data_IF_587731395455
#
_entry.id   IF_587731395455
#
_cell.length_a   1.000
_cell.length_b   1.000
_cell.length_c   1.000
_cell.angle_alpha   90.00
_cell.angle_beta   90.00
_cell.angle_gamma   90.00
#
_symmetry.space_group_name_H-M   'P 1'
#
loop_
_entity.id
_entity.type
_entity.pdbx_description
1 polymer ?
#
# COMPACT_ATOMS: atom_id res chain seq x y z
N UNK A 1 -15.45 15.19 -51.18
CA UNK A 1 -15.74 14.14 -49.80
C UNK A 1 -14.63 13.76 -49.05
N UNK A 2 -14.16 14.24 -48.17
CA UNK A 2 -12.55 14.34 -47.35
C UNK A 2 -12.53 15.50 -46.36
N UNK A 3 -13.58 14.80 -45.00
CA UNK A 3 -12.86 15.44 -43.32
C UNK A 3 -12.12 15.00 -42.75
N UNK A 4 -11.53 16.36 -43.38
CA UNK A 4 -9.83 16.93 -42.56
C UNK A 4 -10.34 17.95 -41.44
N UNK A 5 -11.34 17.41 -40.53
CA UNK A 5 -11.26 18.10 -39.56
C UNK A 5 -11.81 17.00 -38.07
N UNK A 6 -11.09 16.90 -37.07
CA UNK A 6 -10.95 15.91 -36.06
C UNK A 6 -9.76 16.58 -35.25
N UNK A 7 -9.12 17.18 -35.27
CA UNK A 7 -7.69 17.75 -34.67
C UNK A 7 -8.56 19.23 -33.84
N UNK A 8 -9.63 19.76 -34.10
CA UNK A 8 -10.04 21.21 -33.81
C UNK A 8 -10.74 20.83 -32.13
N UNK A 9 -11.38 19.69 -32.28
CA UNK A 9 -12.45 19.46 -30.77
C UNK A 9 -11.54 19.83 -29.52
N UNK A 10 -10.08 19.31 -29.88
CA UNK A 10 -9.49 19.74 -28.55
C UNK A 10 -9.28 20.74 -27.87
N UNK A 11 -8.74 21.89 -29.15
CA UNK A 11 -8.40 23.49 -28.49
C UNK A 11 -9.04 24.05 -27.96
N UNK A 12 -10.87 24.21 -28.27
CA UNK A 12 -11.80 24.73 -27.38
C UNK A 12 -12.21 24.61 -26.20
N UNK A 13 -11.67 23.08 -25.65
CA UNK A 13 -12.19 22.46 -24.29
C UNK A 13 -10.52 23.27 -23.39
N UNK A 14 -9.48 23.12 -23.92
CA UNK A 14 -8.26 23.60 -22.85
C UNK A 14 -8.09 24.83 -23.14
N UNK A 15 -8.69 26.23 -23.71
CA UNK A 15 -8.47 27.36 -23.94
C UNK A 15 -9.01 28.44 -23.57
N UNK A 16 -10.80 27.72 -22.95
CA UNK A 16 -11.81 28.87 -22.91
C UNK A 16 -12.66 27.88 -21.51
N UNK A 17 -12.46 27.15 -21.13
CA UNK A 17 -13.24 26.78 -19.66
C UNK A 17 -12.05 26.28 -18.72
N UNK A 18 -12.88 26.79 -17.22
CA UNK A 18 -12.24 26.62 -15.92
C UNK A 18 -10.94 25.40 -15.94
N UNK A 19 -9.65 25.82 -16.12
CA UNK A 19 -9.10 24.48 -15.52
C UNK A 19 -9.08 23.73 -14.42
N UNK A 20 -9.82 24.15 -13.47
CA UNK A 20 -10.39 23.59 -11.82
C UNK A 20 -10.94 22.81 -12.01
N UNK A 21 -12.25 22.85 -13.06
CA UNK A 21 -13.22 21.59 -13.31
C UNK A 21 -12.68 20.58 -13.56
N UNK A 22 -11.43 20.16 -13.84
CA UNK A 22 -10.77 19.03 -14.59
C UNK A 22 -10.03 18.59 -13.08
N UNK A 23 -10.12 19.34 -12.07
CA UNK A 23 -8.88 18.54 -10.70
C UNK A 23 -9.72 18.38 -9.76
N UNK A 24 -11.19 18.78 -9.99
CA UNK A 24 -12.62 18.00 -9.13
C UNK A 24 -13.58 17.29 -9.56
N UNK A 25 -13.91 16.19 -8.75
CA UNK A 25 -14.61 16.02 -9.16
C UNK A 25 -16.52 16.31 -9.53
N UNK A 26 -16.04 16.85 -10.14
CA UNK A 26 -17.65 18.08 -10.34
C UNK A 26 -18.58 16.98 -11.38
N UNK A 27 -19.92 17.47 -11.63
CA UNK A 27 -20.49 16.88 -12.20
C UNK A 27 -20.02 17.72 -13.86
N UNK A 28 -19.46 18.46 -14.52
CA UNK A 28 -19.24 19.02 -15.51
C UNK A 28 -17.75 17.84 -15.83
N UNK A 29 -17.22 17.56 -14.79
CA UNK A 29 -16.13 16.43 -15.10
C UNK A 29 -16.85 15.32 -15.42
N UNK A 30 -17.51 14.80 -14.97
CA UNK A 30 -18.13 13.55 -14.76
C UNK A 30 -19.32 13.18 -16.02
N UNK A 31 -19.90 14.61 -16.57
CA UNK A 31 -20.56 14.81 -18.35
C UNK A 31 -18.73 14.33 -19.15
N UNK A 32 -18.03 15.06 -19.15
CA UNK A 32 -17.14 15.39 -19.98
C UNK A 32 -15.97 13.88 -20.08
N UNK A 33 -15.60 13.13 -18.75
CA UNK A 33 -14.93 12.39 -18.76
C UNK A 33 -16.19 10.99 -18.02
N UNK A 34 -16.91 11.16 -18.84
CA UNK A 34 -18.06 9.50 -18.47
C UNK A 34 -17.43 8.69 -17.55
N UNK A 35 -16.31 7.80 -18.43
CA UNK A 35 -15.62 6.19 -18.17
C UNK A 35 -15.04 6.79 -16.60
N UNK A 36 -14.22 7.67 -16.34
CA UNK A 36 -12.77 8.08 -14.73
C UNK A 36 -13.76 8.50 -14.27
N UNK A 37 -14.72 9.74 -14.20
CA UNK A 37 -15.80 9.86 -13.59
C UNK A 37 -16.91 8.70 -13.08
N UNK A 38 -17.30 7.84 -13.39
CA UNK A 38 -18.06 6.70 -12.75
C UNK A 38 -17.24 6.35 -12.12
N UNK A 39 -15.96 5.82 -12.48
CA UNK A 39 -14.94 4.95 -11.41
C UNK A 39 -14.56 5.44 -10.43
N UNK A 40 -13.75 7.01 -10.59
CA UNK A 40 -13.74 7.49 -9.42
C UNK A 40 -15.20 7.99 -8.62
N UNK A 41 -16.06 8.22 -8.65
CA UNK A 41 -17.69 8.08 -8.06
C UNK A 41 -17.91 7.00 -7.31
N UNK A 42 -17.56 5.61 -7.98
CA UNK A 42 -17.74 4.85 -7.21
C UNK A 42 -16.48 4.19 -6.07
N UNK A 43 -15.07 4.93 -6.67
CA UNK A 43 -14.30 4.61 -5.83
C UNK A 43 -14.75 5.61 -4.01
N UNK A 44 -14.78 6.86 -4.13
CA UNK A 44 -15.43 7.80 -3.41
C UNK A 44 -16.23 7.36 -2.71
N UNK A 45 -17.75 6.68 -3.03
CA UNK A 45 -18.61 6.04 -2.41
C UNK A 45 -18.64 5.01 -2.23
N UNK A 46 -17.55 4.22 -2.86
CA UNK A 46 -17.18 2.83 -2.16
C UNK A 46 -16.51 3.01 -0.85
N UNK A 47 -15.52 3.92 -0.58
CA UNK A 47 -14.78 4.58 0.51
C UNK A 47 -15.66 5.25 1.44
N UNK A 48 -16.60 5.60 1.95
CA UNK A 48 -17.54 6.03 2.51
C UNK A 48 -18.52 4.80 3.17
N UNK A 49 -18.64 3.93 2.26
CA UNK A 49 -19.35 2.38 3.07
C UNK A 49 -18.03 1.51 4.04
N UNK A 50 -18.46 1.43 5.08
CA UNK A 50 -17.90 0.81 6.17
C UNK A 50 -17.75 -0.79 6.16
N UNK A 51 -17.35 -1.03 4.98
CA UNK A 51 -17.09 -2.22 4.49
C UNK A 51 -15.51 -2.55 3.70
N UNK A 52 -14.93 -3.14 4.32
CA UNK A 52 -13.58 -3.35 4.10
C UNK A 52 -13.17 -3.66 2.74
N UNK A 53 -13.79 -5.08 2.46
CA UNK A 53 -14.26 -6.08 1.03
C UNK A 53 -14.91 -4.75 -0.23
N UNK A 54 -15.51 -4.71 0.02
CA UNK A 54 -15.73 -3.32 -0.98
C UNK A 54 -15.01 -2.12 -1.54
N UNK A 55 -14.12 -1.36 -0.34
CA UNK A 55 -13.59 -0.43 -0.14
C UNK A 55 -11.93 -1.32 -1.02
N UNK A 56 -11.54 -2.80 -0.70
CA UNK A 56 -10.59 -3.46 -1.55
C UNK A 56 -10.56 -3.76 -2.91
N UNK A 57 -11.80 -4.14 -2.93
CA UNK A 57 -12.24 -4.57 -4.41
C UNK A 57 -12.03 -2.92 -5.20
N UNK A 58 -13.32 -1.70 -4.77
CA UNK A 58 -12.84 -0.39 -5.69
C UNK A 58 -11.48 -0.31 -5.43
N UNK A 59 -10.61 -0.23 -4.40
CA UNK A 59 -8.96 0.11 -4.72
C UNK A 59 -8.24 -0.51 -6.20
N UNK A 60 -8.06 -1.32 -5.81
CA UNK A 60 -8.09 -2.75 -6.64
C UNK A 60 -8.30 -2.30 -8.22
N UNK A 61 -9.56 -1.81 -8.34
CA UNK A 61 -10.06 -1.26 -9.52
C UNK A 61 -9.46 -0.50 -10.57
N UNK A 62 -9.23 0.48 -9.35
CA UNK A 62 -8.46 1.54 -9.96
C UNK A 62 -6.85 1.56 -10.18
N UNK A 63 -6.34 0.49 -9.09
CA UNK A 63 -5.19 0.19 -9.02
C UNK A 63 -4.73 -0.48 -10.13
N UNK A 64 -5.58 -1.60 -10.93
CA UNK A 64 -5.23 -2.16 -12.03
C UNK A 64 -5.74 -1.64 -13.19
N UNK A 65 -6.44 -0.50 -13.20
CA UNK A 65 -6.40 0.09 -14.61
C UNK A 65 -5.09 0.99 -14.52
N UNK A 66 -4.91 1.40 -13.78
CA UNK A 66 -3.69 2.70 -13.90
C UNK A 66 -2.14 1.74 -14.26
N UNK A 67 -2.28 0.21 -13.94
CA UNK A 67 -1.08 -0.65 -14.65
C UNK A 67 -1.49 -1.32 -15.78
N UNK A 68 -2.64 -0.91 -16.23
CA UNK A 68 -3.23 -1.28 -17.40
C UNK A 68 -2.26 -0.45 -18.72
N UNK A 69 -2.22 1.16 -17.81
CA UNK A 69 -2.01 1.94 -18.80
C UNK A 69 -0.08 1.81 -18.65
N UNK A 70 0.53 1.40 -17.88
CA UNK A 70 1.54 0.96 -17.93
C UNK A 70 1.91 0.30 -18.71
N UNK A 71 1.34 -0.35 -19.11
CA UNK A 71 1.68 -2.10 -19.68
C UNK A 71 1.33 -1.77 -21.27
N UNK A 72 0.85 -0.47 -21.86
CA UNK A 72 0.23 -0.64 -23.17
C UNK A 72 0.97 0.29 -23.48
N UNK A 73 1.78 -0.20 -24.55
CA UNK A 73 2.48 0.86 -25.87
C UNK A 73 2.16 1.68 -25.71
N UNK A 74 1.23 2.43 -26.13
CA UNK A 74 1.05 3.20 -26.53
C UNK A 74 0.71 4.61 -25.44
N UNK A 75 1.29 4.43 -24.34
CA UNK A 75 1.40 5.45 -23.46
C UNK A 75 3.11 5.36 -23.18
N UNK A 76 3.38 4.81 -23.40
CA UNK A 76 5.16 5.02 -23.49
C UNK A 76 5.79 6.34 -23.46
N UNK A 77 5.06 6.98 -24.38
CA UNK A 77 5.22 8.58 -24.17
C UNK A 77 5.47 9.40 -23.54
N UNK A 78 6.05 10.69 -22.69
CA UNK A 78 5.92 10.89 -21.36
C UNK A 78 4.53 12.10 -21.28
N UNK A 79 4.52 12.59 -22.62
CA UNK A 79 3.37 13.37 -22.63
C UNK A 79 2.40 13.08 -22.92
N UNK A 80 2.01 11.82 -23.31
CA UNK A 80 0.99 10.94 -23.50
C UNK A 80 0.41 10.45 -22.14
N UNK A 81 1.47 10.08 -21.23
CA UNK A 81 1.01 9.27 -19.98
C UNK A 81 0.85 10.68 -19.21
N UNK A 82 1.29 11.76 -18.73
CA UNK A 82 1.11 12.98 -18.70
C UNK A 82 -0.69 13.68 -18.49
N UNK A 83 -1.42 13.49 -20.11
CA UNK A 83 -1.93 13.31 -20.06
C UNK A 83 -3.53 12.51 -19.36
N UNK A 84 -2.77 11.38 -19.57
CA UNK A 84 -3.75 10.00 -19.20
C UNK A 84 -4.05 10.29 -17.33
N UNK A 85 -2.58 10.88 -16.55
CA UNK A 85 -2.30 10.87 -15.30
C UNK A 85 -3.44 12.53 -15.18
N UNK A 86 -3.49 13.41 -15.64
CA UNK A 86 -4.37 14.47 -16.03
C UNK A 86 -5.77 13.96 -15.70
N UNK A 87 -6.41 13.17 -16.14
CA UNK A 87 -7.42 12.49 -15.80
C UNK A 87 -8.02 12.30 -14.41
N UNK A 88 -6.60 11.57 -13.76
CA UNK A 88 -7.13 11.04 -12.43
C UNK A 88 -6.78 11.95 -11.58
N UNK A 89 -6.55 13.28 -11.57
CA UNK A 89 -6.54 14.75 -10.68
C UNK A 89 -7.28 14.67 -9.35
N UNK A 90 -8.70 13.81 -9.36
CA UNK A 90 -9.69 14.03 -8.88
C UNK A 90 -9.66 12.84 -7.52
N UNK A 91 -8.48 11.85 -7.81
CA UNK A 91 -7.97 11.14 -7.06
C UNK A 91 -7.46 11.25 -5.88
N UNK A 92 -6.71 12.65 -6.09
CA UNK A 92 -5.79 13.22 -5.13
C UNK A 92 -7.14 14.09 -4.08
N UNK A 93 -7.75 14.57 -4.15
CA UNK A 93 -8.86 15.18 -3.18
C UNK A 93 -9.57 13.69 -2.43
N UNK A 94 -10.29 12.87 -3.35
CA UNK A 94 -10.54 11.25 -2.89
C UNK A 94 -9.54 10.61 -1.48
N UNK A 95 -7.87 10.95 -2.25
CA UNK A 95 -7.64 10.26 -0.87
C UNK A 95 -6.86 10.82 0.25
N UNK A 96 -7.09 12.62 -0.01
CA UNK A 96 -7.40 13.48 1.39
C UNK A 96 -8.59 13.22 1.91
N UNK A 97 -9.89 12.90 1.01
CA UNK A 97 -11.11 12.67 2.26
C UNK A 97 -10.94 11.47 2.46
N UNK A 98 -10.00 10.42 2.39
CA UNK A 98 -9.84 9.11 2.97
C UNK A 98 -9.00 9.31 4.13
N UNK A 99 -7.75 10.38 4.32
CA UNK A 99 -7.22 10.73 5.11
C UNK A 99 -7.34 9.91 6.62
N UNK A 100 -8.63 10.14 7.35
CA UNK A 100 -9.32 9.80 8.58
C UNK A 100 -8.87 8.44 8.38
N UNK A 101 -9.19 7.45 7.62
CA UNK A 101 -9.11 6.11 7.39
C UNK A 101 -8.11 5.30 7.30
N UNK A 102 -6.91 5.53 6.64
CA UNK A 102 -5.64 5.08 6.24
C UNK A 102 -4.41 4.27 7.62
N UNK A 103 -4.50 3.22 7.17
CA UNK A 103 -3.67 2.62 7.64
C UNK A 103 -2.71 3.47 8.50
N UNK A 104 -2.20 3.74 9.78
CA UNK A 104 -0.93 4.18 10.16
C UNK A 104 0.22 3.43 10.09
N UNK A 105 1.07 3.49 9.50
CA UNK A 105 2.66 2.74 9.49
C UNK A 105 3.70 3.50 10.48
N UNK A 106 3.26 4.10 10.83
CA UNK A 106 4.19 4.90 11.89
C UNK A 106 3.99 3.80 13.18
N UNK A 107 5.59 3.89 13.68
CA UNK A 107 5.82 3.51 14.74
C UNK A 107 5.32 5.01 16.11
N UNK A 108 4.81 4.24 17.07
CA UNK A 108 4.23 4.96 18.26
C UNK A 108 4.70 6.33 18.54
N UNK A 109 6.48 6.66 18.42
CA UNK A 109 6.90 7.41 18.65
C UNK A 109 6.23 8.81 17.78
N UNK A 110 6.64 8.20 16.40
CA UNK A 110 6.36 9.30 15.37
C UNK A 110 4.79 10.08 15.02
N UNK A 111 4.09 9.52 16.21
CA UNK A 111 2.42 9.64 16.23
C UNK A 111 2.49 11.20 17.00
N UNK A 112 3.66 11.31 18.02
CA UNK A 112 3.49 12.33 18.69
C UNK A 112 3.59 13.99 17.59
N UNK A 113 4.61 13.36 16.43
CA UNK A 113 4.78 14.66 15.35
C UNK A 113 3.76 14.79 14.70
N UNK A 114 2.60 13.74 14.41
CA UNK A 114 1.73 14.21 13.73
C UNK A 114 0.68 15.11 14.56
N UNK A 115 0.53 14.82 15.85
CA UNK A 115 -0.58 15.16 16.69
C UNK A 115 -0.01 16.20 17.26
N UNK A 116 1.13 16.95 17.44
CA UNK A 116 1.67 18.10 17.60
C UNK A 116 2.28 19.60 16.76
N UNK A 117 1.71 18.99 15.45
CA UNK A 117 1.62 19.84 14.64
C UNK A 117 0.04 19.83 14.21
N UNK A 118 -1.02 19.72 15.02
CA UNK A 118 -2.41 19.33 14.59
C UNK A 118 -2.89 20.40 16.35
N UNK A 119 -1.83 20.95 16.98
CA UNK A 119 -2.42 21.32 18.48
C UNK A 119 -2.03 22.92 18.56
N UNK A 120 -2.28 23.24 18.19
CA UNK A 120 -2.41 24.61 18.20
C UNK A 120 -4.14 25.46 18.61
N UNK A 121 -3.71 24.78 20.11
CA UNK A 121 -4.54 25.62 20.63
C UNK A 121 -5.67 24.35 21.52
N UNK A 122 -5.57 23.43 22.39
CA UNK A 122 -6.07 23.47 23.49
C UNK A 122 -5.42 22.64 24.53
N UNK A 123 -4.84 22.90 25.53
CA UNK A 123 -4.31 22.07 26.96
C UNK A 123 -4.90 20.70 27.05
N UNK A 124 -4.51 19.47 26.92
CA UNK A 124 -4.53 18.47 27.87
C UNK A 124 -5.41 17.63 27.16
N UNK A 125 -4.82 16.10 26.93
CA UNK A 125 -5.36 15.06 27.00
C UNK A 125 -4.76 13.85 26.84
N UNK A 126 -3.39 13.68 27.10
CA UNK A 126 -3.24 12.26 27.13
C UNK A 126 -3.36 11.47 28.58
N UNK A 127 -3.95 10.14 27.94
CA UNK A 127 -3.95 9.06 29.29
C UNK A 127 -5.58 9.05 29.06
N UNK A 128 -6.35 8.38 27.98
CA UNK A 128 -6.89 7.69 27.97
C UNK A 128 -6.94 6.56 26.69
N UNK A 129 -6.98 5.23 26.42
CA UNK A 129 -7.02 4.32 25.73
C UNK A 129 -8.28 4.17 25.23
N UNK A 130 -8.80 4.21 24.09
CA UNK A 130 -10.47 4.42 23.81
C UNK A 130 -10.54 3.10 23.97
N UNK A 131 -9.80 2.00 24.02
CA UNK A 131 -10.23 0.57 24.12
C UNK A 131 -10.63 0.44 25.57
N UNK A 132 -10.03 1.03 26.37
CA UNK A 132 -10.32 0.66 27.65
C UNK A 132 -11.46 1.44 28.36
N UNK A 133 -11.96 2.80 27.36
CA UNK A 133 -12.97 3.59 28.21
C UNK A 133 -14.27 2.66 27.71
N UNK A 134 -13.85 2.36 26.32
CA UNK A 134 -15.22 1.72 26.03
C UNK A 134 -15.55 0.07 26.84
N UNK A 135 -14.68 -0.32 27.55
CA UNK A 135 -14.65 -1.85 28.38
C UNK A 135 -15.08 -1.50 29.63
N UNK A 136 -14.94 0.08 29.73
CA UNK A 136 -15.22 0.44 31.79
C UNK A 136 -16.80 1.48 31.15
N UNK A 137 -16.95 1.41 30.10
CA UNK A 137 -18.51 2.03 29.52
C UNK A 137 -19.79 1.09 29.58
N UNK A 138 -19.51 -0.26 29.96
CA UNK A 138 -20.53 -1.25 30.12
C UNK A 138 -21.41 -1.53 28.18
N UNK A 139 -20.60 -1.51 27.20
CA UNK A 139 -21.63 -1.40 26.21
C UNK A 139 -21.41 -3.26 25.22
N UNK A 140 -22.63 -3.72 25.89
CA UNK A 140 -22.82 -4.80 24.93
C UNK A 140 -22.89 -6.11 25.67
N UNK A 141 -24.19 -6.91 26.69
CA UNK A 141 -24.52 -7.89 27.32
C UNK A 141 -25.45 -8.11 26.22
N UNK A 142 -26.52 -6.68 25.86
CA UNK A 142 -27.55 -7.15 25.71
C UNK A 142 -28.12 -6.93 23.76
N UNK A 143 -27.68 -7.60 22.89
CA UNK A 143 -28.24 -7.51 22.06
C UNK A 143 -28.86 -9.67 20.97
N UNK A 144 -30.15 -9.06 21.67
CA UNK A 144 -31.11 -10.00 21.01
C UNK A 144 -32.38 -9.69 21.21
N UNK A 145 -32.57 -10.27 19.89
CA UNK A 145 -33.93 -10.07 19.63
C UNK A 145 -34.57 -8.68 18.71
N UNK A 146 -35.35 -8.14 17.57
CA UNK A 146 -36.13 -8.27 16.85
C UNK A 146 -36.92 -6.76 17.01
N UNK A 147 -37.22 -6.26 16.14
CA UNK A 147 -37.94 -4.64 15.56
C UNK A 147 -37.45 -3.80 15.83
N UNK A 148 -36.38 -2.73 14.66
CA UNK A 148 -37.74 -2.04 13.14
C UNK A 148 -38.60 -0.72 14.15
N UNK A 149 -37.88 -0.13 13.54
CA UNK A 149 -37.95 1.45 12.90
C UNK A 149 -37.58 2.38 14.31
N UNK A 150 -36.34 2.92 14.50
CA UNK A 150 -36.64 4.56 14.50
C UNK A 150 -34.83 5.10 14.71
N UNK A 151 -35.26 6.83 14.27
CA UNK A 151 -34.34 7.81 13.77
C UNK A 151 -33.56 8.34 14.60
N UNK A 152 -31.88 8.12 14.68
CA UNK A 152 -31.58 9.69 14.50
C UNK A 152 -31.13 10.13 16.00
N UNK A 153 -29.83 10.28 16.53
CA UNK A 153 -28.90 11.41 16.65
C UNK A 153 -27.46 10.99 17.21
N UNK A 154 -26.40 11.42 16.87
CA UNK A 154 -25.05 11.77 17.91
C UNK A 154 -23.96 10.87 17.54
N UNK A 155 -24.09 9.77 17.13
CA UNK A 155 -22.62 9.19 16.29
C UNK A 155 -22.01 9.98 14.85
N UNK A 156 -21.09 10.59 15.51
CA UNK A 156 -20.34 11.22 14.39
C UNK A 156 -19.97 10.03 13.59
N UNK A 157 -20.16 9.44 12.50
CA UNK A 157 -19.61 8.52 11.33
C UNK A 157 -18.15 8.25 11.98
N UNK A 158 -17.93 7.08 12.87
CA UNK A 158 -16.78 6.53 12.70
C UNK A 158 -16.12 5.45 11.49
N UNK A 159 -15.70 6.47 10.33
CA UNK A 159 -15.11 5.95 9.38
C UNK A 159 -14.35 4.68 10.10
N UNK A 160 -14.84 3.23 9.22
CA UNK A 160 -13.75 2.14 9.58
C UNK A 160 -12.74 2.29 8.66
N UNK A 161 -11.62 1.64 9.86
CA UNK A 161 -9.86 1.91 9.35
C UNK A 161 -9.92 0.98 8.28
N UNK A 162 -9.08 1.28 6.66
CA UNK A 162 -8.76 0.46 6.02
C UNK A 162 -7.68 -0.66 6.70
N UNK A 163 -7.83 -1.36 5.62
CA UNK A 163 -6.64 -2.93 5.98
C UNK A 163 -5.57 -2.07 5.14
N UNK A 164 -4.30 -2.63 5.92
CA UNK A 164 -2.85 -2.38 5.80
C UNK A 164 -2.61 -2.15 4.03
N UNK A 165 -2.96 -3.45 3.31
CA UNK A 165 -2.84 -3.57 2.27
C UNK A 165 -3.96 -2.42 0.75
N UNK A 166 -5.05 -2.50 1.58
CA UNK A 166 -6.06 -1.63 1.21
C UNK A 166 -5.25 0.08 0.96
N UNK A 167 -4.59 0.45 1.76
CA UNK A 167 -4.52 1.76 2.02
C UNK A 167 -3.30 1.84 1.46
N UNK A 168 -2.39 1.11 1.06
CA UNK A 168 -1.24 0.69 0.25
C UNK A 168 -1.08 0.34 -1.10
N UNK A 169 -2.59 -0.02 -1.79
CA UNK A 169 -2.75 0.07 -3.11
C UNK A 169 -3.51 1.35 -3.25
N UNK A 170 -4.11 2.01 -2.94
CA UNK A 170 -4.49 3.41 -2.55
C UNK A 170 -3.55 4.61 -2.70
N UNK A 171 -2.21 4.76 -1.59
CA UNK A 171 -1.41 5.08 -1.68
C UNK A 171 -0.45 4.73 -3.14
N UNK A 172 0.06 3.89 -3.48
CA UNK A 172 0.19 3.74 -5.17
C UNK A 172 -0.33 4.50 -5.98
N UNK A 173 -1.85 4.02 -6.36
CA UNK A 173 -2.12 5.08 -7.03
C UNK A 173 -2.41 6.38 -6.81
N UNK A 174 -2.25 7.06 -5.54
CA UNK A 174 -1.59 8.69 -5.69
C UNK A 174 -0.24 8.58 -6.10
N UNK A 175 0.61 7.74 -5.89
CA UNK A 175 2.19 7.95 -6.36
C UNK A 175 2.18 7.86 -7.74
N UNK A 176 1.35 7.06 -7.94
CA UNK A 176 1.21 6.80 -9.57
C UNK A 176 0.85 8.23 -10.49
N UNK A 177 0.05 8.77 -9.89
CA UNK A 177 -0.51 9.96 -10.82
C UNK A 177 0.19 10.98 -10.16
N UNK A 178 1.20 11.24 -9.16
CA UNK A 178 2.21 12.55 -8.53
C UNK A 178 3.62 12.54 -9.89
N UNK A 179 3.79 11.16 -9.79
CA UNK A 179 4.74 10.71 -10.78
C UNK A 179 4.97 11.28 -12.32
N UNK A 180 3.59 10.91 -12.70
CA UNK A 180 3.39 11.03 -14.27
C UNK A 180 3.02 12.11 -14.27
N UNK A 181 1.90 13.35 -13.42
CA UNK A 181 1.77 14.33 -13.85
C UNK A 181 2.28 15.19 -14.30
N UNK A 182 2.41 16.08 -15.71
CA UNK A 182 2.77 17.23 -15.55
C UNK A 182 3.46 18.65 -14.72
N UNK A 183 4.47 18.65 -14.20
CA UNK A 183 4.92 20.26 -12.93
C UNK A 183 4.11 21.06 -13.27
N UNK A 184 3.62 21.26 -14.11
CA UNK A 184 2.86 22.80 -14.60
C UNK A 184 1.16 22.81 -13.91
N UNK A 185 0.58 21.74 -14.21
CA UNK A 185 -0.82 21.24 -13.82
C UNK A 185 -0.76 20.41 -12.58
N UNK A 186 0.35 19.92 -11.98
CA UNK A 186 0.68 19.88 -10.18
C UNK A 186 0.61 20.84 -9.90
N UNK A 187 1.41 21.75 -9.98
CA UNK A 187 1.80 23.46 -9.43
C UNK A 187 0.32 23.83 -9.16
N UNK A 188 -0.34 24.32 -10.60
CA UNK A 188 -1.68 24.87 -10.69
C UNK A 188 -2.98 23.83 -9.76
N UNK A 189 -2.70 22.80 -9.93
CA UNK A 189 -3.40 21.95 -8.63
C UNK A 189 -3.14 22.44 -7.46
N UNK A 190 -1.75 21.90 -6.94
CA UNK A 190 -1.82 22.27 -5.26
C UNK A 190 -2.02 24.06 -5.34
N UNK A 191 -1.86 24.76 -6.14
CA UNK A 191 -2.12 26.27 -5.71
C UNK A 191 -3.52 26.65 -6.05
N UNK A 192 -4.75 25.60 -6.21
CA UNK A 192 -6.15 25.80 -6.17
C UNK A 192 -6.51 24.92 -5.21
N UNK A 193 -5.47 24.18 -3.91
CA UNK A 193 -6.00 23.56 -2.87
C UNK A 193 -5.58 24.62 -1.97
N UNK A 194 -6.95 24.77 -0.80
CA UNK A 194 -7.22 25.90 0.24
C UNK A 194 -5.91 24.92 1.33
N UNK A 195 -5.54 25.74 2.27
CA UNK A 195 -4.59 25.42 3.07
C UNK A 195 -4.60 24.29 3.99
N UNK A 196 -5.82 23.98 4.22
CA UNK A 196 -5.84 22.88 4.92
C UNK A 196 -6.16 21.24 4.30
N UNK A 197 -6.23 21.64 3.31
CA UNK A 197 -6.43 20.51 2.09
C UNK A 197 -4.37 20.35 1.51
N UNK A 198 -3.73 21.15 1.46
CA UNK A 198 -2.73 21.10 1.65
C UNK A 198 -2.03 20.33 2.58
N UNK A 199 -2.19 20.66 3.76
CA UNK A 199 -1.51 20.29 4.77
C UNK A 199 -2.20 18.97 4.90
N UNK A 200 -3.27 18.53 4.93
CA UNK A 200 -4.09 17.23 4.65
C UNK A 200 -3.17 16.11 3.69
N UNK A 201 -2.76 17.08 2.42
CA UNK A 201 -1.65 16.26 1.70
C UNK A 201 -0.49 15.73 1.86
N UNK A 202 -0.02 16.40 2.70
CA UNK A 202 1.32 16.55 3.29
C UNK A 202 1.09 15.46 4.63
N UNK A 203 0.09 15.47 5.15
CA UNK A 203 -0.16 14.11 5.51
C UNK A 203 -0.43 12.76 5.54
N UNK A 204 -0.84 12.70 3.95
CA UNK A 204 -1.15 12.10 3.38
C UNK A 204 0.80 11.53 3.14
N UNK A 205 1.31 12.00 2.15
CA UNK A 205 2.73 11.98 1.81
C UNK A 205 3.12 11.92 2.80
N UNK A 206 3.41 12.01 4.53
CA UNK A 206 3.85 11.64 5.40
C UNK A 206 3.78 10.08 5.80
N UNK A 207 2.43 9.80 5.68
CA UNK A 207 1.83 8.56 5.44
C UNK A 207 2.63 7.48 4.53
N UNK A 208 2.67 8.17 3.60
CA UNK A 208 3.11 7.32 1.62
C UNK A 208 4.29 7.19 2.34
N UNK A 209 5.38 7.39 2.85
CA UNK A 209 7.21 7.47 3.41
C UNK A 209 6.67 6.53 4.31
N UNK A 210 6.06 6.27 5.53
CA UNK A 210 6.16 4.86 6.41
C UNK A 210 5.36 3.83 6.03
N UNK A 211 4.63 3.85 4.65
CA UNK A 211 3.76 2.90 3.97
C UNK A 211 5.10 2.07 2.98
N UNK A 212 6.17 2.77 2.51
CA UNK A 212 7.02 2.04 1.37
C UNK A 212 8.05 2.12 1.93
N UNK A 213 8.38 2.03 3.63
CA UNK A 213 9.76 1.97 3.96
C UNK A 213 10.49 0.43 3.62
N UNK A 214 11.41 0.19 3.46
CA UNK A 214 12.29 -1.23 3.15
C UNK A 214 12.12 -1.81 4.54
N UNK A 215 11.37 -2.59 4.69
CA UNK A 215 11.93 -3.60 6.25
C UNK A 215 12.97 -4.69 5.83
N UNK A 216 14.02 -4.66 4.72
CA UNK A 216 14.53 -5.79 5.01
C UNK A 216 13.76 -7.06 4.26
N UNK A 217 15.54 -7.93 4.01
CA UNK A 217 14.53 -9.48 3.64
C UNK A 217 14.01 -9.90 4.65
N UNK A 218 12.62 -10.19 4.18
CA UNK A 218 12.06 -11.18 5.13
C UNK A 218 11.99 -12.68 5.34
N UNK A 219 12.94 -13.42 5.03
CA UNK A 219 12.51 -14.66 5.35
C UNK A 219 11.36 -15.11 5.79
N UNK A 220 10.21 -14.62 5.01
CA UNK A 220 8.91 -15.05 5.34
C UNK A 220 8.89 -16.25 4.77
N UNK A 221 9.19 -17.50 6.04
CA UNK A 221 9.24 -19.07 5.57
C UNK A 221 7.33 -19.03 5.36
N UNK A 222 7.23 -18.88 3.86
CA UNK A 222 5.50 -19.73 3.26
C UNK A 222 5.14 -20.69 4.21
N UNK A 223 6.01 -21.19 5.06
CA UNK A 223 5.34 -22.30 5.69
C UNK A 223 4.26 -22.23 6.43
N UNK A 224 3.17 -20.64 6.94
CA UNK A 224 2.91 -20.97 8.16
C UNK A 224 0.96 -21.21 7.45
N UNK A 225 0.85 -21.86 6.29
CA UNK A 225 -0.60 -22.59 6.21
C UNK A 225 -0.24 -24.13 6.30
N UNK A 226 0.64 -24.61 6.43
CA UNK A 226 0.93 -26.35 6.86
C UNK A 226 0.87 -26.49 8.06
N UNK A 227 0.66 -25.72 9.11
CA UNK A 227 0.96 -26.18 10.77
C UNK A 227 -0.43 -26.67 10.94
N UNK A 228 -1.29 -26.17 10.42
CA UNK A 228 -2.57 -26.72 10.84
C UNK A 228 -2.37 -27.66 10.29
N UNK A 229 -2.58 -28.21 9.34
CA UNK A 229 -2.30 -29.45 8.24
C UNK A 229 -1.79 -30.64 9.09
N UNK A 230 -0.29 -30.17 9.21
CA UNK A 230 0.41 -30.85 9.99
C UNK A 230 0.31 -31.97 11.04
N UNK A 231 -0.40 -31.09 12.22
CA UNK A 231 -0.74 -32.51 13.24
C UNK A 231 -1.52 -33.58 12.94
N UNK A 232 -2.45 -33.03 12.07
CA UNK A 232 -3.55 -34.36 11.65
C UNK A 232 -2.52 -35.30 10.59
N UNK A 233 -1.68 -34.67 9.40
CA UNK A 233 -0.58 -35.92 8.64
C UNK A 233 0.61 -36.23 9.78
N UNK A 234 0.97 -35.35 10.99
CA UNK A 234 1.71 -35.65 11.51
C UNK A 234 1.34 -37.69 12.51
N UNK A 235 -0.30 -37.23 12.56
CA UNK A 235 -0.84 -38.32 13.98
C UNK A 235 -0.88 -39.69 12.84
N UNK A 236 -1.39 -39.25 11.26
CA UNK A 236 -1.89 -40.09 10.42
C UNK A 236 0.11 -40.74 10.01
N UNK A 237 0.89 -39.84 9.83
CA UNK A 237 2.30 -40.59 10.12
C UNK A 237 2.47 -41.30 10.96
N UNK A 238 2.52 -41.27 12.34
CA UNK A 238 2.29 -41.34 13.26
C UNK A 238 1.79 -42.78 13.29
N UNK A 239 0.46 -43.08 13.06
CA UNK A 239 -0.38 -44.21 13.06
C UNK A 239 0.15 -45.21 11.63
N UNK A 240 0.97 -44.85 10.63
CA UNK A 240 1.11 -45.79 9.60
C UNK A 240 2.53 -46.09 10.05
N UNK A 241 3.32 -45.61 11.11
CA UNK A 241 4.83 -46.20 11.23
C UNK A 241 4.78 -46.73 12.69
N UNK A 242 3.81 -46.72 13.61
CA UNK A 242 3.60 -47.54 14.78
C UNK A 242 2.61 -48.30 14.71
N UNK A 243 1.00 -48.16 13.53
CA UNK A 243 0.59 -49.07 13.43
C UNK A 243 0.45 -50.47 13.34
N UNK A 244 -0.40 -51.03 13.90
CA UNK A 244 -0.28 -52.79 13.53
C UNK A 244 -0.31 -53.27 11.95
N UNK A 245 -0.51 -52.45 10.69
CA UNK A 245 -0.13 -52.73 9.16
C UNK A 245 0.86 -51.94 8.97
N UNK A 246 2.28 -51.35 10.04
CA UNK A 246 3.11 -50.65 9.74
C UNK A 246 4.28 -51.78 8.87
N UNK A 247 5.04 -51.08 8.09
CA UNK A 247 5.80 -51.56 7.78
C UNK A 247 7.08 -52.59 8.21
N UNK A 248 6.75 -51.82 9.80
CA UNK A 248 8.23 -52.78 10.37
C UNK A 248 6.91 -54.12 11.50
N UNK A 249 6.02 -53.35 11.78
CA UNK A 249 4.74 -54.48 11.73
C UNK A 249 4.45 -55.76 10.77
N UNK A 250 4.47 -55.42 9.33
CA UNK A 250 4.65 -56.52 8.62
C UNK A 250 5.83 -57.17 8.46
N UNK A 251 7.06 -56.73 8.36
CA UNK A 251 8.36 -57.23 8.63
C UNK A 251 8.59 -58.19 9.39
N UNK A 252 7.65 -57.94 10.87
CA UNK A 252 7.95 -58.66 11.88
C UNK A 252 6.88 -59.65 11.70
N UNK A 253 5.56 -59.41 11.13
CA UNK A 253 4.53 -60.94 10.93
C UNK A 253 5.53 -61.77 10.00
N UNK A 254 6.10 -60.98 9.19
CA UNK A 254 7.14 -62.04 7.62
C UNK A 254 8.19 -63.06 7.76
N UNK A 255 9.02 -61.87 9.21
CA UNK A 255 9.68 -62.88 10.25
C UNK A 255 9.07 -63.93 10.91
N UNK A 256 7.70 -64.03 11.35
CA UNK A 256 7.14 -65.46 12.17
C UNK A 256 6.51 -66.18 11.01
N UNK A 257 5.99 -65.94 9.64
CA UNK A 257 5.84 -67.38 8.76
C UNK A 257 6.55 -67.51 7.80
N UNK A 258 8.00 -67.44 8.68
CA UNK A 258 9.53 -68.49 7.06
C UNK A 258 10.57 -68.23 8.38
N UNK A 259 11.31 -69.27 8.14
CA UNK A 259 12.34 -69.51 8.29
C UNK A 259 12.93 -69.77 7.02
N UNK A 260 13.17 -68.81 6.07
CA UNK A 260 14.41 -69.27 4.90
C UNK A 260 15.70 -69.19 5.66
N UNK A 261 16.47 -70.50 4.74
CA UNK A 261 18.20 -70.40 4.95
C UNK A 261 18.20 -68.93 4.99
N UNK A 262 19.63 -68.43 6.16
CA UNK A 262 20.50 -67.54 5.64
C UNK A 262 21.48 -67.92 4.32
N UNK A 263 21.01 -67.05 3.12
CA UNK A 263 22.03 -66.93 2.45
C UNK A 263 23.46 -66.07 3.00
N UNK A 264 24.75 -67.16 2.71
CA UNK A 264 26.18 -67.00 3.49
C UNK A 264 26.06 -65.72 2.85
N UNK A 265 25.95 -64.32 3.72
CA UNK A 265 26.36 -63.50 3.35
C UNK A 265 28.28 -62.55 3.17
N UNK A 266 28.68 -62.82 2.14
CA UNK A 266 30.04 -62.62 1.91
C UNK A 266 29.64 -60.98 2.15
N UNK A 267 30.41 -60.32 3.43
CA UNK A 267 29.95 -58.96 4.49
C UNK A 267 30.29 -57.90 3.20
N UNK A 268 29.27 -57.35 2.09
CA UNK A 268 28.76 -56.17 1.48
C UNK A 268 27.65 -55.52 2.74
N UNK A 269 28.05 -54.54 3.54
CA UNK A 269 27.50 -53.70 4.31
C UNK A 269 26.54 -52.61 3.06
N UNK A 270 25.02 -53.19 3.19
CA UNK A 270 24.19 -52.60 2.73
C UNK A 270 24.02 -50.39 2.96
N UNK A 271 25.32 -49.93 2.60
CA UNK A 271 25.19 -48.60 3.85
C UNK A 271 23.99 -48.11 2.77
N UNK A 272 22.93 -47.49 3.42
CA UNK A 272 21.97 -46.86 2.61
C UNK A 272 22.80 -45.17 2.00
N UNK A 273 22.93 -45.72 0.71
CA UNK A 273 23.39 -44.26 0.01
C UNK A 273 22.20 -43.38 0.16
N UNK A 274 22.37 -42.88 1.19
CA UNK A 274 21.24 -41.51 1.29
C UNK A 274 21.09 -40.38 0.27
N UNK A 275 22.13 -40.24 -1.04
CA UNK A 275 22.23 -39.76 -1.79
C UNK A 275 21.59 -40.14 -2.97
N UNK A 276 20.89 -41.61 -2.95
CA UNK A 276 20.50 -41.50 -4.87
C UNK A 276 18.88 -41.60 -4.67
N UNK A 277 18.62 -40.68 -3.62
CA UNK A 277 16.85 -41.05 -3.86
C UNK A 277 16.44 -38.68 -4.15
N UNK A 278 15.71 -39.25 -5.75
CA UNK A 278 15.21 -38.22 -6.58
C UNK A 278 14.77 -36.78 -5.46
N UNK A 279 14.34 -37.23 -4.42
CA UNK A 279 13.31 -36.29 -3.41
C UNK A 279 14.09 -35.57 -2.60
N UNK A 280 15.62 -35.48 -2.55
CA UNK A 280 16.57 -35.08 -2.34
C UNK A 280 17.16 -34.22 -2.82
N UNK A 281 17.50 -34.23 -4.15
CA UNK A 281 17.70 -33.08 -5.14
C UNK A 281 16.19 -32.37 -5.07
N UNK A 282 15.49 -32.79 -5.60
CA UNK A 282 14.36 -31.91 -5.67
C UNK A 282 13.67 -30.80 -4.49
N UNK A 283 13.85 -31.37 -3.13
CA UNK A 283 14.22 -30.06 -1.89
C UNK A 283 15.45 -29.37 -1.90
N UNK A 284 16.42 -29.41 -2.55
CA UNK A 284 17.16 -28.79 -2.75
C UNK A 284 17.01 -27.53 -3.91
N UNK A 285 16.64 -27.93 -5.16
CA UNK A 285 16.61 -27.12 -5.90
C UNK A 285 14.99 -26.76 -5.84
N UNK A 286 14.32 -26.83 -4.90
CA UNK A 286 13.29 -26.20 -4.50
C UNK A 286 13.01 -25.03 -3.15
N UNK A 287 14.62 -25.65 -2.54
CA UNK A 287 15.21 -24.48 -1.30
C UNK A 287 15.80 -23.39 -2.26
N UNK A 288 16.51 -23.26 -3.20
CA UNK A 288 17.30 -22.84 -4.11
C UNK A 288 16.06 -21.82 -4.55
N UNK A 289 15.57 -22.25 -5.73
CA UNK A 289 14.37 -21.64 -6.17
C UNK A 289 12.92 -20.71 -5.21
N UNK A 290 12.78 -21.09 -4.30
CA UNK A 290 12.50 -20.28 -3.01
C UNK A 290 13.40 -18.79 -2.84
N UNK A 291 14.83 -19.01 -2.67
CA UNK A 291 15.88 -18.69 -2.31
C UNK A 291 15.80 -17.13 -3.33
N UNK A 292 16.04 -17.98 -4.18
CA UNK A 292 16.07 -16.63 -5.77
C UNK A 292 15.16 -16.10 -5.51
N UNK A 293 13.96 -16.44 -5.41
CA UNK A 293 12.43 -15.86 -5.64
C UNK A 293 12.02 -14.31 -4.15
N UNK A 294 12.60 -15.46 -3.07
CA UNK A 294 12.33 -14.32 -1.76
C UNK A 294 13.95 -13.17 -2.36
N UNK A 295 14.78 -13.47 -2.68
CA UNK A 295 15.87 -12.36 -3.01
C UNK A 295 15.21 -11.19 -4.29
N UNK A 296 14.76 -12.11 -5.07
CA UNK A 296 13.80 -10.96 -6.46
C UNK A 296 13.05 -9.61 -5.54
N UNK A 297 12.18 -10.94 -4.95
CA UNK A 297 11.07 -9.81 -4.32
C UNK A 297 11.76 -8.91 -3.00
N UNK A 298 12.68 -9.47 -2.58
CA UNK A 298 12.99 -8.19 -1.69
C UNK A 298 13.75 -7.10 -2.75
N UNK A 299 14.49 -7.31 -3.80
CA UNK A 299 15.31 -6.50 -4.62
C UNK A 299 14.02 -5.41 -5.24
N UNK A 300 12.70 -6.25 -5.91
CA UNK A 300 11.59 -5.34 -6.46
C UNK A 300 11.19 -4.21 -5.41
N UNK A 301 10.93 -4.63 -4.36
CA UNK A 301 10.41 -4.12 -2.32
C UNK A 301 11.60 -2.99 -2.72
N UNK A 302 12.75 -3.34 -2.49
CA UNK A 302 13.48 -2.23 -2.41
C UNK A 302 13.53 -1.29 -3.62
N UNK A 303 13.50 -1.46 -4.69
CA UNK A 303 13.51 -0.29 -5.84
C UNK A 303 12.05 0.82 -5.56
N UNK A 304 10.93 -0.61 -5.40
CA UNK A 304 9.77 0.45 -5.47
C UNK A 304 9.73 1.63 -4.01
N UNK A 305 10.71 1.31 -2.84
CA UNK A 305 10.68 2.03 -2.34
C UNK A 305 11.17 3.32 -2.09
N UNK A 306 12.45 3.03 -3.29
CA UNK A 306 13.19 3.92 -3.76
C UNK A 306 12.54 5.13 -4.44
N UNK A 307 11.74 4.53 -5.15
CA UNK A 307 11.15 4.94 -6.27
C UNK A 307 9.82 6.04 -5.87
N UNK A 308 9.14 5.01 -4.97
CA UNK A 308 8.00 6.02 -4.29
C UNK A 308 8.80 7.13 -3.59
N UNK A 309 9.66 6.85 -2.43
CA UNK A 309 10.40 8.14 -1.84
C UNK A 309 10.47 9.84 -2.94
N UNK A 310 11.22 8.55 -4.07
CA UNK A 310 11.74 9.73 -5.19
C UNK A 310 10.85 10.40 -5.28
N UNK A 311 9.46 10.15 -5.68
CA UNK A 311 8.25 10.82 -6.10
C UNK A 311 7.99 11.60 -5.38
N UNK A 312 7.42 10.78 -3.92
CA UNK A 312 7.70 11.99 -2.51
C UNK A 312 8.26 12.93 -2.62
N UNK A 313 9.96 13.02 -2.62
CA UNK A 313 10.44 14.48 -2.73
C UNK A 313 10.20 15.73 -3.53
N UNK A 314 10.29 14.75 -5.25
CA UNK A 314 9.80 15.60 -6.19
C UNK A 314 8.45 16.29 -6.05
N UNK A 315 7.13 15.84 -5.00
CA UNK A 315 6.38 16.51 -5.37
C UNK A 315 6.10 17.55 -3.75
N UNK A 316 6.85 17.01 -2.82
CA UNK A 316 7.39 18.12 -1.45
C UNK A 316 8.09 19.27 -2.37
N UNK A 317 9.40 19.07 -3.61
CA UNK A 317 9.91 20.62 -3.95
C UNK A 317 8.64 20.91 -5.23
N UNK A 318 7.86 20.42 -5.56
CA UNK A 318 6.56 21.45 -6.30
C UNK A 318 6.04 21.65 -5.06
N UNK A 319 5.56 21.27 -3.87
CA UNK A 319 4.61 21.96 -3.20
C UNK A 319 5.45 23.10 -2.41
N UNK A 320 6.51 22.92 -2.33
CA UNK A 320 7.38 24.17 -1.65
C UNK A 320 7.72 25.24 -2.53
N UNK A 321 7.58 24.69 -3.81
CA UNK A 321 7.78 26.04 -5.03
C UNK A 321 6.13 27.07 -4.96
N UNK A 322 5.40 25.92 -4.27
CA UNK A 322 3.86 26.96 -4.42
C UNK A 322 4.03 27.58 -3.40
N UNK A 323 4.18 27.10 -2.30
CA UNK A 323 4.26 27.69 -0.79
C UNK A 323 5.47 29.06 -0.91
N UNK A 324 6.27 29.07 -1.26
CA UNK A 324 7.38 30.04 -1.59
C UNK A 324 7.10 31.16 -2.50
N UNK A 325 5.57 30.92 -3.91
CA UNK A 325 5.09 32.01 -4.01
C UNK A 325 3.94 32.78 -3.30
N UNK A 326 3.53 32.04 -2.41
CA UNK A 326 2.14 32.68 -1.64
C UNK A 326 2.42 32.82 -0.13
N UNK A 327 2.56 34.16 0.05
CA UNK A 327 2.74 34.63 1.62
C UNK A 327 2.22 33.80 2.59
N UNK A 328 0.70 33.64 2.62
CA UNK A 328 -0.43 32.72 3.42
C UNK A 328 -0.24 31.31 3.36
N UNK A 329 0.86 30.89 2.78
CA UNK A 329 1.23 29.17 2.77
C UNK A 329 2.60 29.18 3.62
N UNK A 330 2.74 30.07 4.01
CA UNK A 330 4.32 29.82 4.21
C UNK A 330 4.85 28.78 5.70
N UNK A 331 3.34 28.95 6.26
CA UNK A 331 3.13 27.76 7.63
C UNK A 331 3.42 26.52 7.19
N UNK A 332 2.96 25.74 5.97
CA UNK A 332 3.28 24.78 5.49
C UNK A 332 5.04 24.29 5.24
N UNK A 333 5.59 25.43 5.23
CA UNK A 333 7.28 24.78 4.80
C UNK A 333 7.47 24.11 6.24
N UNK A 334 7.24 24.60 7.71
CA UNK A 334 7.32 23.63 8.56
C UNK A 334 6.78 22.44 8.23
N UNK A 335 5.76 22.05 8.37
CA UNK A 335 5.14 20.66 7.81
C UNK A 335 5.75 19.98 7.05
N UNK A 336 6.43 20.66 5.64
CA UNK A 336 7.09 20.16 4.19
C UNK A 336 8.13 19.37 5.11
N UNK A 337 9.38 20.03 6.29
CA UNK A 337 10.56 20.02 6.53
C UNK A 337 10.51 18.94 7.68
N UNK A 338 8.71 18.46 8.58
CA UNK A 338 8.81 17.22 9.02
C UNK A 338 8.38 16.31 8.02
N UNK A 339 7.75 16.25 6.76
CA UNK A 339 7.65 15.45 6.29
C UNK A 339 9.53 14.52 5.63
N UNK A 340 9.96 15.68 5.40
CA UNK A 340 11.07 15.20 4.74
C UNK A 340 12.40 14.58 5.84
N UNK A 341 12.46 15.03 7.16
CA UNK A 341 12.78 14.64 8.21
C UNK A 341 12.47 13.23 8.75
N UNK A 342 11.08 12.45 8.09
CA UNK A 342 10.36 11.45 8.81
C UNK A 342 11.23 10.87 7.42
N UNK A 343 11.37 11.49 6.18
CA UNK A 343 11.88 10.38 5.06
C UNK A 343 12.79 10.22 5.41
N UNK A 344 14.19 10.94 6.15
CA UNK A 344 15.75 10.84 6.36
C UNK A 344 15.42 9.75 7.40
N UNK A 345 14.55 10.06 8.40
CA UNK A 345 14.42 9.19 9.73
C UNK A 345 14.30 7.67 9.15
N UNK A 346 13.72 7.38 8.01
CA UNK A 346 13.41 6.27 7.67
C UNK A 346 14.58 4.94 6.69
N UNK A 347 14.15 3.59 6.59
CA UNK A 347 15.23 3.19 5.57
C UNK A 347 15.21 3.51 4.35
N UNK A 348 16.58 4.18 3.90
CA UNK A 348 16.23 4.78 2.87
C UNK A 348 17.57 4.19 1.46
N UNK A 349 17.13 4.14 0.39
CA UNK A 349 18.34 4.20 -1.14
C UNK A 349 19.08 4.90 -0.48
N UNK A 350 20.86 4.51 -1.19
CA UNK A 350 21.74 5.35 -1.34
C UNK A 350 21.30 6.96 -2.07
N UNK A 351 20.53 6.36 -3.25
CA UNK A 351 20.51 7.39 -4.26
C UNK A 351 19.48 8.62 -3.70
N UNK A 352 18.39 7.84 -3.04
CA UNK A 352 17.64 8.63 -2.18
C UNK A 352 17.75 9.32 -0.77
N UNK A 353 18.41 9.16 -0.36
CA UNK A 353 19.29 9.85 0.52
C UNK A 353 20.11 11.13 0.21
N UNK A 354 20.98 10.74 -0.79
CA UNK A 354 21.40 12.23 -1.87
C UNK A 354 20.46 13.18 -2.02
N UNK A 355 19.51 12.48 -2.59
CA UNK A 355 18.28 13.67 -3.57
C UNK A 355 17.84 14.24 -1.87
N UNK A 356 17.53 13.40 -0.83
CA UNK A 356 16.78 13.96 0.17
C UNK A 356 17.82 15.05 1.05
N UNK A 357 19.17 14.90 0.92
CA UNK A 357 20.12 15.98 1.65
C UNK A 357 20.24 17.41 0.21
N UNK A 358 20.19 17.08 -0.79
CA UNK A 358 20.04 17.97 -1.57
C UNK A 358 18.90 18.86 -1.50
N UNK A 359 17.51 18.46 -1.20
CA UNK A 359 16.32 19.15 -1.44
C UNK A 359 16.37 19.78 0.18
N UNK A 360 16.90 19.11 1.28
CA UNK A 360 17.22 19.72 2.39
C UNK A 360 17.93 20.92 2.52
N UNK A 361 19.07 21.08 1.58
CA UNK A 361 20.01 22.29 1.68
C UNK A 361 19.56 23.24 0.85
N UNK A 362 18.66 22.78 -0.33
CA UNK A 362 17.88 23.90 -0.80
C UNK A 362 16.54 24.32 0.09
N UNK A 363 16.06 23.87 0.77
CA UNK A 363 14.89 24.55 1.48
C UNK A 363 15.34 25.32 2.31
N UNK A 364 16.26 24.69 2.88
CA UNK A 364 17.32 25.77 4.42
C UNK A 364 17.84 26.93 3.45
N UNK A 365 18.61 27.00 2.16
CA UNK A 365 18.67 28.01 1.87
C UNK A 365 17.50 28.75 0.97
N UNK A 366 16.65 28.63 0.95
CA UNK A 366 15.52 29.51 0.37
C UNK A 366 15.04 30.40 1.63
N UNK A 367 14.73 29.11 2.50
CA UNK A 367 14.07 30.22 4.05
C UNK A 367 15.07 30.80 4.76
N UNK A 368 16.05 30.83 4.25
CA UNK A 368 17.24 31.50 4.61
C UNK A 368 17.29 33.13 4.40
N UNK A 369 16.89 33.14 2.66
CA UNK A 369 16.56 34.31 2.35
C UNK A 369 15.20 34.73 2.46
N UNK A 370 14.16 33.99 2.87
CA UNK A 370 12.81 34.78 3.40
C UNK A 370 13.20 35.08 4.80
#
# INVERSE_FOLDING_TARGET
>A
IGSTTSQSSFISTVVGGNRSAFTTLSNAFRQQHFLIGLVLSDLATALEINNSSINARAVNTVRNLLSSHDTDDRYLEPEIRARVAALYLPLINIVIDALPQLHTFASPKNRYLISSLNDDGDGGSSHIHQNVALAIAGSSVYANKESDYDVIQGQQSRKCPLSSTTTRNLLMCLLWILRNVDDVTFRHTLSDLPHNRLHQLLDVLYIAVSCFEYKGKKISHRSGSSNARNKADMKRLEEFIMGQHSARSEMMLRRRERNPPSPSGTGERLRWRKETFHWRNHHQDTEHSVHSEIDQDSQVEGHLAAEANMVILDSLENVVQVVTNADHLQGLLTVVFGVLLHALASNQSTITLTNMFNTQRALVAKASII
#
